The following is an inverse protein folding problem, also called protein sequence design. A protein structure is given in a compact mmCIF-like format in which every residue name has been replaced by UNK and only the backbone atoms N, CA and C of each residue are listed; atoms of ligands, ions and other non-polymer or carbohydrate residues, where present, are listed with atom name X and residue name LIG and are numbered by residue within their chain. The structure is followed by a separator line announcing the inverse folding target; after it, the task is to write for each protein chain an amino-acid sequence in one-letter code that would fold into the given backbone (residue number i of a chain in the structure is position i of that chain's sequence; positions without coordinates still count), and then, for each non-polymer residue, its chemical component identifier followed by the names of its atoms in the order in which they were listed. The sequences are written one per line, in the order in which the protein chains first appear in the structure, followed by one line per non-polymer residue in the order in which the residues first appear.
data_IF_666200691854
#
_entry.id   IF_666200691854
#
_cell.length_a   1.000
_cell.length_b   1.000
_cell.length_c   1.000
_cell.angle_alpha   90.00
_cell.angle_beta   90.00
_cell.angle_gamma   90.00
#
_symmetry.space_group_name_H-M   'P 1'
#
loop_
_entity.id
_entity.type
_entity.pdbx_description
1 polymer ?
#
# COMPACT_ATOMS: atom_id res chain seq x y z
N UNK A 1 -21.49 -1.18 13.21
CA UNK A 1 -20.53 -0.58 11.90
C UNK A 1 -19.30 -0.18 12.63
N UNK A 2 -18.03 -0.21 12.76
CA UNK A 2 -17.11 0.02 12.65
C UNK A 2 -16.55 1.43 11.79
N UNK A 3 -15.38 2.20 12.72
CA UNK A 3 -15.42 3.10 11.35
C UNK A 3 -14.72 3.00 10.39
N UNK A 4 -13.96 1.76 10.26
CA UNK A 4 -13.45 0.72 9.18
C UNK A 4 -14.49 0.37 8.05
N UNK A 5 -15.38 0.02 8.65
CA UNK A 5 -16.78 -0.37 7.87
C UNK A 5 -17.26 0.61 7.07
N UNK A 6 -17.07 1.37 7.67
CA UNK A 6 -17.96 3.03 7.10
C UNK A 6 -17.09 3.63 5.98
N UNK A 7 -15.65 3.45 6.49
CA UNK A 7 -14.47 4.02 5.42
C UNK A 7 -14.62 2.76 4.22
N UNK A 8 -14.63 1.81 4.17
CA UNK A 8 -14.46 0.73 3.12
C UNK A 8 -16.01 1.03 2.18
N UNK A 9 -17.56 0.87 2.84
CA UNK A 9 -18.34 1.53 2.37
C UNK A 9 -17.77 2.83 1.40
N UNK A 10 -17.54 3.75 1.99
CA UNK A 10 -17.15 5.57 1.26
C UNK A 10 -15.88 4.95 0.39
N UNK A 11 -14.97 4.03 0.48
CA UNK A 11 -13.96 3.61 -0.66
C UNK A 11 -14.38 2.46 -2.20
N UNK A 12 -15.32 2.18 -1.42
CA UNK A 12 -16.21 1.22 -2.56
C UNK A 12 -16.84 2.12 -3.22
N UNK A 13 -17.30 3.30 -2.97
CA UNK A 13 -17.91 4.11 -3.75
C UNK A 13 -16.90 5.24 -4.11
N UNK A 14 -15.63 5.01 -4.67
CA UNK A 14 -14.74 5.49 -4.79
C UNK A 14 -14.34 6.38 -4.16
N UNK A 15 -14.57 7.02 -2.72
CA UNK A 15 -13.52 7.97 -1.79
C UNK A 15 -12.03 7.99 -1.70
N UNK A 16 -11.11 8.45 -2.72
CA UNK A 16 -9.75 8.69 -1.84
C UNK A 16 -9.25 8.29 -0.78
N UNK A 17 -9.67 9.60 -0.10
CA UNK A 17 -9.67 9.98 1.16
C UNK A 17 -9.84 8.88 2.25
N UNK A 18 -11.41 7.98 1.76
CA UNK A 18 -11.34 7.05 2.66
C UNK A 18 -10.23 5.81 2.90
N UNK A 19 -10.20 5.24 1.05
CA UNK A 19 -9.25 4.66 0.92
C UNK A 19 -7.87 4.58 1.18
N UNK A 20 -7.04 5.70 1.38
CA UNK A 20 -5.67 6.36 2.00
C UNK A 20 -6.13 6.22 3.92
N UNK A 21 -7.04 6.76 4.07
CA UNK A 21 -7.54 6.14 5.62
C UNK A 21 -7.71 4.69 6.11
N UNK A 22 -7.99 4.05 5.17
CA UNK A 22 -8.11 2.73 5.48
C UNK A 22 -6.88 2.37 5.35
N UNK A 23 -5.73 2.94 4.51
CA UNK A 23 -4.22 2.42 4.29
C UNK A 23 -3.39 2.32 5.63
N UNK A 24 -3.64 3.57 5.98
CA UNK A 24 -3.00 4.33 7.26
C UNK A 24 -3.69 3.60 8.14
N UNK A 25 -4.41 2.84 8.43
CA UNK A 25 -5.05 1.65 9.28
C UNK A 25 -4.55 0.37 9.16
N UNK A 26 -4.64 0.04 8.15
CA UNK A 26 -3.62 -1.39 7.36
C UNK A 26 -2.23 -1.11 8.68
N UNK A 27 -1.53 0.15 8.01
CA UNK A 27 -0.49 0.01 7.79
C UNK A 27 -0.01 -0.15 9.57
N UNK A 28 -0.67 0.84 10.67
CA UNK A 28 -0.79 0.74 12.06
C UNK A 28 -1.15 -0.58 12.40
N UNK A 29 -1.80 -1.26 12.27
CA UNK A 29 -2.35 -2.94 12.25
C UNK A 29 -1.56 -3.62 11.94
N UNK A 30 -0.08 -3.48 10.43
CA UNK A 30 0.30 -4.36 9.95
C UNK A 30 -0.57 -5.12 8.95
N UNK A 31 -1.48 -5.18 8.54
CA UNK A 31 -2.52 -5.85 7.79
C UNK A 31 -1.99 -5.71 6.39
N UNK A 32 -0.87 -6.71 6.06
CA UNK A 32 -0.64 -6.47 4.52
C UNK A 32 -1.58 -6.80 3.38
N UNK A 33 -2.12 -7.74 3.97
CA UNK A 33 -2.77 -8.39 2.55
C UNK A 33 -3.70 -7.37 2.45
N UNK A 34 -4.49 -6.25 3.36
CA UNK A 34 -5.47 -5.22 2.69
C UNK A 34 -4.75 -3.87 2.36
N UNK A 35 -3.56 -3.51 2.68
CA UNK A 35 -2.51 -2.50 1.88
C UNK A 35 -2.02 -3.33 0.47
N UNK A 36 -2.30 -4.47 0.42
CA UNK A 36 -1.79 -5.09 -1.31
C UNK A 36 -3.08 -4.97 -1.97
N UNK A 37 -4.45 -5.25 -1.34
CA UNK A 37 -5.31 -5.13 -2.06
C UNK A 37 -5.91 -3.79 -1.98
N UNK A 38 -5.72 -3.01 -1.43
CA UNK A 38 -5.83 -0.94 -1.34
C UNK A 38 -5.06 -0.56 -2.88
N UNK A 39 -3.55 -1.17 -2.99
CA UNK A 39 -2.45 -0.95 -3.88
C UNK A 39 -3.19 -1.55 -5.27
N UNK A 40 -3.34 -2.98 -5.20
CA UNK A 40 -4.10 -3.55 -6.70
C UNK A 40 -5.71 -2.65 -6.80
N UNK A 41 -6.39 -1.79 -6.09
CA UNK A 41 -7.41 -0.98 -6.23
C UNK A 41 -6.54 0.51 -6.61
N UNK A 42 -5.05 0.70 -6.51
CA UNK A 42 -4.60 1.66 -7.08
C UNK A 42 -4.45 2.62 -5.93
N UNK A 43 -4.74 2.66 -4.80
CA UNK A 43 -4.42 3.02 -3.86
C UNK A 43 -3.08 3.58 -3.59
N UNK A 44 -2.15 4.78 -4.19
CA UNK A 44 -0.73 5.34 -3.94
C UNK A 44 -0.56 5.05 -2.28
N UNK A 45 -1.42 5.23 -1.81
CA UNK A 45 -0.88 5.69 0.24
C UNK A 45 -0.58 3.86 0.48
N UNK A 46 -1.47 2.85 0.10
CA UNK A 46 -0.88 1.67 0.49
C UNK A 46 0.55 1.32 -0.28
N UNK A 47 0.41 1.59 -1.55
CA UNK A 47 1.61 1.67 -1.92
C UNK A 47 3.04 2.48 -1.14
N UNK A 48 3.17 3.28 -0.89
CA UNK A 48 4.07 3.93 -0.34
C UNK A 48 4.65 3.28 1.78
N UNK A 49 3.40 2.68 1.76
CA UNK A 49 3.42 2.02 3.13
C UNK A 49 4.14 0.46 3.11
N UNK A 50 3.47 0.04 2.12
CA UNK A 50 4.39 -1.14 1.48
C UNK A 50 5.74 -1.10 1.28
N UNK A 51 6.12 -0.05 0.03
CA UNK A 51 7.13 0.09 -0.52
C UNK A 51 8.42 0.57 0.70
N UNK A 52 8.15 1.40 1.75
CA UNK A 52 8.74 1.67 2.92
C UNK A 52 9.28 0.59 3.91
N UNK A 53 8.10 -0.38 4.39
CA UNK A 53 8.52 -1.70 4.89
C UNK A 53 9.07 -2.34 4.55
N UNK A 54 9.20 -2.68 2.75
CA UNK A 54 9.67 -3.85 2.05
C UNK A 54 11.83 -3.20 1.89
N UNK A 55 11.59 -2.40 1.87
CA UNK A 55 12.89 -1.30 2.07
C UNK A 55 13.61 -1.46 3.50
N UNK A 56 12.73 -1.32 4.47
CA UNK A 56 13.06 -1.67 5.59
C UNK A 56 13.75 -2.85 5.68
N UNK A 57 13.10 -3.82 5.43
CA UNK A 57 13.35 -5.44 5.87
C UNK A 57 14.26 -5.36 4.41
N UNK A 58 14.30 -5.07 3.38
CA UNK A 58 15.67 -5.31 2.24
C UNK A 58 14.98 -6.75 1.59
N UNK A 59 13.40 -6.61 1.11
CA UNK A 59 12.58 -7.44 0.40
C UNK A 59 12.76 -7.04 -0.58
N UNK A 60 13.57 -7.69 -1.77
CA UNK A 60 14.19 -6.75 -3.26
C UNK A 60 12.43 -7.64 -3.85
N UNK A 61 12.16 -8.59 -3.44
CA UNK A 61 11.15 -9.44 -4.72
C UNK A 61 9.66 -8.43 -4.35
N UNK A 62 9.09 -8.15 -3.26
CA UNK A 62 8.38 -7.30 -2.76
C UNK A 62 8.67 -6.04 -3.37
N UNK A 63 9.57 -5.36 -3.23
CA UNK A 63 9.43 -3.51 -4.15
C UNK A 63 9.25 -3.94 -5.50
N UNK A 64 9.85 -5.16 -6.49
CA UNK A 64 9.66 -5.35 -7.30
C UNK A 64 7.89 -5.94 -7.62
N UNK A 65 7.35 -6.53 -6.58
CA UNK A 65 5.89 -6.84 -6.77
C UNK A 65 4.79 -5.50 -6.97
N UNK A 66 5.52 -4.76 -5.81
CA UNK A 66 4.56 -3.26 -5.49
C UNK A 66 4.72 -2.55 -6.97
N UNK A 67 6.25 -2.16 -7.27
CA UNK A 67 6.23 -1.66 -8.68
C UNK A 67 5.71 -2.38 -9.62
N UNK A 68 5.50 -3.67 -10.02
CA UNK A 68 5.26 -3.94 -10.66
C UNK A 68 2.96 -4.30 -11.02
N UNK A 69 2.85 -3.80 -9.38
CA UNK A 69 1.35 -2.87 -9.21
C UNK A 69 0.73 -1.84 -9.68
N UNK A 70 2.05 -0.95 -10.05
CA UNK A 70 2.00 0.40 -10.77
C UNK A 70 2.05 1.25 -9.76
N UNK A 71 2.40 0.97 -8.14
CA UNK A 71 3.66 2.02 -7.41
C UNK A 71 5.44 2.34 -7.87
N UNK A 72 5.50 3.09 -9.30
CA UNK A 72 6.82 3.51 -9.97
C UNK A 72 8.17 3.74 -8.52
N UNK A 73 7.87 4.49 -7.57
CA UNK A 73 8.36 4.35 -6.05
C UNK A 73 9.34 3.24 -5.85
N UNK A 74 8.38 1.84 -5.89
CA UNK A 74 8.69 0.97 -5.47
C UNK A 74 10.04 0.33 -6.15
N UNK A 75 10.26 0.40 -7.62
CA UNK A 75 10.99 0.43 -8.75
C UNK A 75 12.44 0.86 -8.30
N UNK A 76 12.20 2.28 -8.20
CA UNK A 76 13.84 3.29 -7.92
C UNK A 76 14.11 2.84 -6.32
N UNK A 77 13.36 2.50 -5.63
CA UNK A 77 13.86 1.91 -4.00
C UNK A 77 14.81 0.64 -4.34
N UNK A 78 14.03 -0.27 -4.71
CA UNK A 78 14.59 -1.31 -5.48
C UNK A 78 15.76 -1.08 -6.15
N UNK A 79 16.40 0.04 -7.26
CA UNK A 79 17.37 -0.13 -8.12
C UNK A 79 18.34 0.54 -6.91
N UNK A 80 17.85 1.36 -5.91
CA UNK A 80 18.85 1.97 -4.97
C UNK A 80 19.41 0.95 -4.29
N UNK A 81 18.08 -0.17 -3.77
CA UNK A 81 19.35 -1.21 -2.88
C UNK A 81 20.22 -2.03 -3.55
N UNK A 82 20.27 -2.41 -5.10
CA UNK A 82 20.94 -3.30 -6.08
C UNK A 82 22.14 -2.33 -6.06
N UNK A 83 22.54 -1.10 -6.11
CA UNK A 83 23.68 -0.53 -5.66
C UNK A 83 25.04 -0.65 -4.97
#
# INVERSE_FOLDING_TARGET
MSDWDTLRALADEGNEKAMDRLADLADGRSELDVLNELLDEGNERAGEHLTRRAAAAKHLLELQRISDAGYEEAGEVLNRLLD
#
